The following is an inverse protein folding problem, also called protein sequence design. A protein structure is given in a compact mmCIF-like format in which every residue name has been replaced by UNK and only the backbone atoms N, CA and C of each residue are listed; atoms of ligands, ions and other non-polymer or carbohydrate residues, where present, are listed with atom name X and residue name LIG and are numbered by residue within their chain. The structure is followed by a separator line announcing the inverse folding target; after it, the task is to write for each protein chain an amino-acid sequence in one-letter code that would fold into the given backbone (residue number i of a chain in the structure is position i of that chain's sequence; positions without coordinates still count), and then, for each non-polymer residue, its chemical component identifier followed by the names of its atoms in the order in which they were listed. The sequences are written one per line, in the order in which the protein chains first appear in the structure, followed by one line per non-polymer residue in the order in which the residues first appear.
data_IF_530214410526
#
_entry.id   IF_530214410526
#
_cell.length_a   1.000
_cell.length_b   1.000
_cell.length_c   1.000
_cell.angle_alpha   90.00
_cell.angle_beta   90.00
_cell.angle_gamma   90.00
#
_symmetry.space_group_name_H-M   'P 1'
#
loop_
_entity.id
_entity.type
_entity.pdbx_description
1 polymer ?
#
# COMPACT_ATOMS: atom_id res chain seq x y z
N UNK A 1 -7.87 4.85 32.61
CA UNK A 1 -9.47 5.12 32.18
C UNK A 1 -9.52 6.65 32.04
N UNK A 2 -9.53 7.26 30.92
CA UNK A 2 -10.01 8.29 31.39
C UNK A 2 -11.57 8.76 31.95
N UNK A 3 -11.92 9.34 32.45
CA UNK A 3 -13.25 9.78 33.28
C UNK A 3 -14.12 10.11 32.57
N UNK A 4 -15.35 9.57 31.98
CA UNK A 4 -16.62 9.29 31.25
C UNK A 4 -17.07 11.01 31.28
N UNK A 5 -16.42 11.84 32.05
CA UNK A 5 -17.00 13.07 32.78
C UNK A 5 -15.75 14.06 31.96
N UNK A 6 -14.54 13.37 31.85
CA UNK A 6 -13.82 14.41 31.12
C UNK A 6 -13.68 14.30 29.74
N UNK A 7 -13.98 12.85 28.66
CA UNK A 7 -14.70 12.74 27.55
C UNK A 7 -16.05 13.96 27.54
N UNK A 8 -16.70 13.37 27.87
CA UNK A 8 -18.00 14.32 27.72
C UNK A 8 -17.68 16.05 27.96
N UNK A 9 -17.06 16.15 28.52
CA UNK A 9 -16.05 17.49 28.71
C UNK A 9 -15.91 18.15 27.36
N UNK A 10 -14.56 17.51 26.98
CA UNK A 10 -14.10 17.31 25.85
C UNK A 10 -15.57 17.45 24.35
N UNK A 11 -16.00 16.20 24.54
CA UNK A 11 -17.31 16.65 23.19
C UNK A 11 -17.73 17.71 23.47
N UNK A 12 -18.02 18.35 24.71
CA UNK A 12 -19.44 19.52 24.87
C UNK A 12 -19.16 20.99 23.63
N UNK A 13 -17.92 21.05 23.03
CA UNK A 13 -17.09 21.66 22.00
C UNK A 13 -17.47 21.71 20.57
N UNK A 14 -18.55 22.67 19.95
CA UNK A 14 -18.36 22.21 18.74
C UNK A 14 -17.33 21.92 17.52
N UNK A 15 -16.70 22.62 17.98
CA UNK A 15 -15.30 22.82 16.99
C UNK A 15 -14.52 21.36 17.37
N UNK A 16 -14.41 20.82 18.16
CA UNK A 16 -14.10 19.49 18.60
C UNK A 16 -14.98 18.01 17.89
N UNK A 17 -16.32 18.30 17.58
CA UNK A 17 -17.15 17.62 17.02
C UNK A 17 -16.78 17.96 15.36
N UNK A 18 -16.79 19.03 15.17
CA UNK A 18 -16.00 18.96 13.46
C UNK A 18 -14.97 18.32 13.46
N UNK A 19 -14.01 18.37 14.33
CA UNK A 19 -12.47 17.71 14.01
C UNK A 19 -12.40 16.17 13.91
N UNK A 20 -13.47 15.92 15.12
CA UNK A 20 -14.00 14.34 14.85
C UNK A 20 -14.63 13.58 13.86
N UNK A 21 -15.67 14.70 13.47
CA UNK A 21 -16.68 13.81 11.63
C UNK A 21 -15.56 13.80 10.65
N UNK A 22 -14.36 14.84 10.66
CA UNK A 22 -13.56 14.94 9.51
C UNK A 22 -12.61 13.78 9.90
N UNK A 23 -12.13 13.45 11.09
CA UNK A 23 -11.24 12.12 11.44
C UNK A 23 -11.78 11.00 11.31
N UNK A 24 -13.44 11.00 11.41
CA UNK A 24 -13.99 9.97 11.28
C UNK A 24 -13.86 9.03 9.51
N UNK A 25 -13.89 10.22 8.76
CA UNK A 25 -14.32 9.80 7.74
C UNK A 25 -12.51 9.68 6.85
N UNK A 26 -11.24 10.45 7.48
CA UNK A 26 -10.19 10.81 6.86
C UNK A 26 -8.81 11.36 7.73
N UNK A 27 -7.97 10.83 7.35
CA UNK A 27 -6.71 11.49 8.51
C UNK A 27 -5.99 12.36 7.82
N UNK A 28 -6.32 12.98 8.68
CA UNK A 28 -5.83 14.78 8.46
C UNK A 28 -4.58 15.46 9.34
N UNK A 29 -3.90 15.87 8.47
CA UNK A 29 -2.94 16.87 8.93
C UNK A 29 -3.26 18.28 10.09
N UNK A 30 -2.42 19.08 10.39
CA UNK A 30 -3.03 20.17 11.15
C UNK A 30 -3.13 21.06 10.25
N UNK A 31 -2.37 21.13 9.00
CA UNK A 31 -2.60 22.09 8.08
C UNK A 31 -3.68 21.63 6.95
N UNK A 32 -3.90 20.64 6.72
CA UNK A 32 -5.36 19.89 6.40
C UNK A 32 -6.98 20.90 6.95
N UNK A 33 -6.40 20.38 8.44
CA UNK A 33 -7.97 21.29 9.55
C UNK A 33 -7.52 22.26 9.35
N UNK A 34 -6.86 23.35 9.20
CA UNK A 34 -6.81 24.26 9.24
C UNK A 34 -7.29 24.83 7.97
N UNK A 35 -7.33 24.38 6.94
CA UNK A 35 -7.64 24.53 5.30
C UNK A 35 -8.81 24.27 5.41
N UNK A 36 -9.80 23.13 5.79
CA UNK A 36 -10.86 23.00 6.09
C UNK A 36 -11.70 23.92 6.54
N UNK A 37 -11.31 23.65 8.30
CA UNK A 37 -11.96 24.53 9.07
C UNK A 37 -12.08 26.06 9.11
N UNK A 38 -11.23 26.51 8.24
CA UNK A 38 -10.58 28.21 8.40
C UNK A 38 -10.46 28.81 9.71
N UNK A 39 -9.64 27.75 10.97
CA UNK A 39 -8.88 27.88 11.76
C UNK A 39 -7.54 28.36 12.20
N UNK A 40 -6.86 28.93 12.88
CA UNK A 40 -5.53 29.58 13.01
C UNK A 40 -5.00 28.06 14.04
N UNK A 41 -3.57 27.33 13.23
CA UNK A 41 -2.78 26.71 13.69
C UNK A 41 -3.05 26.39 14.66
N UNK A 42 -2.85 27.36 16.33
CA UNK A 42 -2.44 27.12 17.44
C UNK A 42 -3.90 26.60 18.16
N UNK A 43 -5.46 26.76 17.33
CA UNK A 43 -6.13 26.50 17.89
C UNK A 43 -7.20 25.28 17.61
N UNK A 44 -6.14 24.74 16.01
CA UNK A 44 -6.35 23.33 16.07
C UNK A 44 -5.48 22.09 16.67
N UNK A 45 -4.31 22.62 16.87
CA UNK A 45 -3.17 21.94 17.52
C UNK A 45 -3.98 21.62 18.98
N UNK A 46 -4.47 22.54 19.42
CA UNK A 46 -4.65 22.71 20.72
C UNK A 46 -6.45 21.96 21.23
N UNK A 47 -7.08 22.13 20.12
CA UNK A 47 -8.38 21.18 20.10
C UNK A 47 -7.80 19.45 20.05
N UNK A 48 -6.80 19.22 18.99
CA UNK A 48 -6.58 18.30 18.97
C UNK A 48 -5.57 17.31 20.06
N UNK A 49 -4.85 18.51 20.65
CA UNK A 49 -4.05 18.13 22.03
C UNK A 49 -4.78 17.20 23.08
N UNK A 50 -6.13 18.17 23.51
CA UNK A 50 -7.26 17.86 23.92
C UNK A 50 -8.21 16.58 23.42
N UNK A 51 -8.25 16.23 22.74
CA UNK A 51 -8.60 15.22 21.58
C UNK A 51 -7.90 13.96 22.07
N UNK A 52 -6.59 14.22 21.98
CA UNK A 52 -5.34 12.87 22.33
C UNK A 52 -5.32 13.10 23.29
N UNK A 53 -5.46 13.89 24.38
CA UNK A 53 -5.49 13.48 26.12
C UNK A 53 -6.74 12.40 26.55
N UNK A 54 -7.84 13.16 25.57
CA UNK A 54 -8.61 11.90 26.05
C UNK A 54 -9.36 10.75 25.60
N UNK A 55 -8.19 10.48 24.51
CA UNK A 55 -8.04 9.35 23.83
C UNK A 55 -9.42 8.97 22.88
N UNK A 56 -9.23 10.08 21.97
CA UNK A 56 -10.73 10.31 20.71
C UNK A 56 -9.77 10.34 19.63
N UNK A 57 -8.58 10.38 19.94
CA UNK A 57 -7.83 10.68 18.71
C UNK A 57 -6.37 10.41 18.46
N UNK A 58 -5.60 9.96 17.57
CA UNK A 58 -3.98 9.50 17.53
C UNK A 58 -3.76 10.32 16.00
N UNK A 59 -2.15 10.33 16.54
CA UNK A 59 -1.31 10.62 15.39
C UNK A 59 -0.36 9.76 14.98
N UNK A 60 -0.32 9.19 13.36
CA UNK A 60 1.40 9.37 13.32
C UNK A 60 2.27 10.32 12.40
N UNK A 61 3.44 9.88 12.67
CA UNK A 61 3.98 10.99 11.83
C UNK A 61 4.53 10.20 10.48
N UNK A 62 4.51 11.77 9.42
CA UNK A 62 4.08 11.14 8.28
C UNK A 62 5.73 12.61 7.73
N UNK A 63 6.81 12.21 7.72
CA UNK A 63 7.88 12.90 7.23
C UNK A 63 8.22 14.58 8.20
N UNK A 64 8.13 15.26 8.11
CA UNK A 64 7.24 16.75 8.55
C UNK A 64 6.58 16.87 9.59
N UNK A 65 5.63 16.04 9.18
CA UNK A 65 4.27 16.35 9.70
C UNK A 65 3.11 15.19 10.44
N UNK A 66 2.34 14.79 10.73
CA UNK A 66 1.56 14.38 11.74
C UNK A 66 0.04 14.14 11.12
N UNK A 67 -0.18 13.02 10.76
CA UNK A 67 -1.24 12.96 10.64
C UNK A 67 -2.43 12.43 11.69
N UNK A 68 -3.84 12.61 11.92
CA UNK A 68 -4.13 12.07 13.06
C UNK A 68 -5.60 11.76 12.36
N UNK A 69 -6.18 10.80 13.07
CA UNK A 69 -7.21 9.52 13.25
C UNK A 69 -7.98 9.57 14.31
N UNK A 70 -9.20 9.43 14.07
CA UNK A 70 -10.46 9.18 15.00
C UNK A 70 -9.87 7.65 15.74
N UNK A 71 -10.03 7.27 16.95
CA UNK A 71 -10.10 6.16 17.44
C UNK A 71 -10.84 5.60 18.23
N UNK A 72 -11.84 4.48 17.14
CA UNK A 72 -13.13 4.04 17.10
C UNK A 72 -13.06 2.71 18.22
N UNK A 73 -11.95 2.19 18.30
CA UNK A 73 -11.83 1.27 19.51
C UNK A 73 -10.76 1.16 20.57
N UNK A 74 -10.83 1.03 21.93
CA UNK A 74 -10.17 1.14 22.55
C UNK A 74 -9.98 -0.42 23.30
N UNK A 75 -9.22 -0.86 22.34
CA UNK A 75 -8.87 -2.35 23.19
C UNK A 75 -7.61 -2.21 23.92
N UNK A 76 -7.84 -2.50 25.60
CA UNK A 76 -6.75 -1.72 26.07
C UNK A 76 -5.65 -3.10 26.70
N UNK A 77 -5.54 -4.04 25.59
CA UNK A 77 -4.17 -4.94 25.78
C UNK A 77 -3.24 -4.75 24.64
N UNK A 78 -3.23 -3.92 23.82
CA UNK A 78 -2.27 -4.81 22.40
C UNK A 78 -1.15 -3.40 23.10
N UNK A 79 -0.77 -2.32 23.77
CA UNK A 79 -0.25 -1.69 24.20
C UNK A 79 0.73 -1.55 24.75
N UNK A 80 0.65 -2.34 25.53
CA UNK A 80 1.38 -3.05 26.72
C UNK A 80 2.42 -4.19 26.56
N UNK A 81 2.74 -5.21 25.70
CA UNK A 81 3.03 -6.11 25.16
C UNK A 81 4.43 -6.04 24.36
N UNK A 82 4.45 -4.67 23.52
CA UNK A 82 5.74 -4.37 22.37
C UNK A 82 6.41 -3.54 22.94
N UNK A 83 6.66 -3.01 23.73
CA UNK A 83 7.68 -2.56 24.34
C UNK A 83 8.57 -3.27 25.63
N UNK A 84 8.27 -4.34 25.69
CA UNK A 84 8.80 -5.14 27.32
C UNK A 84 9.62 -6.33 26.91
N UNK A 85 10.20 -6.60 25.60
CA UNK A 85 11.18 -7.58 25.07
C UNK A 85 12.40 -7.19 24.42
N UNK A 86 12.42 -5.66 24.03
CA UNK A 86 13.55 -5.49 24.00
C UNK A 86 15.06 -5.17 24.91
N UNK A 87 15.79 -6.82 24.59
CA UNK A 87 17.33 -6.61 25.73
C UNK A 87 17.74 -5.11 25.67
N UNK A 88 18.48 -4.55 26.55
CA UNK A 88 19.07 -3.75 26.50
C UNK A 88 20.43 -3.84 25.57
N UNK A 89 20.35 -2.46 24.95
CA UNK A 89 21.65 -2.74 24.04
C UNK A 89 22.82 -2.43 24.97
N UNK A 90 23.58 -3.07 24.87
CA UNK A 90 24.87 -3.03 25.78
C UNK A 90 25.92 -1.92 25.09
N UNK A 91 26.33 -1.25 26.21
CA UNK A 91 27.66 -0.30 25.63
C UNK A 91 28.53 -0.61 24.89
N UNK A 92 28.66 -0.27 23.49
CA UNK A 92 30.03 -0.85 22.52
C UNK A 92 30.80 0.45 23.13
N UNK A 93 32.02 -0.04 23.79
CA UNK A 93 32.99 0.71 24.50
C UNK A 93 34.16 1.36 22.73
N UNK A 94 34.29 2.51 23.20
CA UNK A 94 35.68 2.62 21.89
C UNK A 94 36.75 2.41 22.01
N UNK A 95 36.95 1.26 21.36
CA UNK A 95 38.42 1.76 21.14
C UNK A 95 39.08 2.49 19.94
N UNK A 96 40.68 3.32 20.08
CA UNK A 96 40.66 3.93 19.39
C UNK A 96 41.78 3.53 18.11
N UNK A 97 41.77 4.21 17.25
CA UNK A 97 42.65 4.38 16.23
C UNK A 97 42.77 3.50 15.09
N UNK A 98 42.78 4.00 13.69
CA UNK A 98 43.77 3.47 12.32
C UNK A 98 43.06 4.34 11.26
N UNK A 99 44.26 4.61 10.37
CA UNK A 99 44.64 6.36 9.82
C UNK A 99 43.85 6.72 8.40
N UNK A 100 43.57 7.82 8.41
CA UNK A 100 43.30 8.16 7.28
C UNK A 100 44.06 7.90 5.97
N UNK A 101 43.60 6.80 4.85
CA UNK A 101 44.30 7.13 3.70
C UNK A 101 43.87 8.42 2.84
N UNK A 102 44.78 9.20 2.08
CA UNK A 102 44.46 10.12 1.04
C UNK A 102 44.32 9.63 0.09
N UNK A 103 43.49 9.92 -0.98
CA UNK A 103 43.30 9.87 -2.22
C UNK A 103 43.68 10.80 -3.12
N UNK A 104 45.12 10.24 -4.02
CA UNK A 104 45.40 10.67 -4.95
C UNK A 104 45.18 9.81 -6.56
N UNK A 105 44.65 10.34 -7.07
CA UNK A 105 44.76 10.48 -8.63
C UNK A 105 45.84 10.46 -9.30
N UNK A 106 45.86 9.15 -10.35
CA UNK A 106 46.81 9.04 -11.19
C UNK A 106 46.39 7.66 -11.96
N UNK A 107 46.25 7.71 -13.43
CA UNK A 107 45.46 6.69 -14.29
C UNK A 107 46.83 5.86 -14.88
N UNK A 108 46.49 5.20 -15.82
CA UNK A 108 46.60 4.62 -16.87
C UNK A 108 46.24 2.94 -16.67
N UNK A 109 45.80 2.66 -17.70
CA UNK A 109 46.21 1.55 -19.29
C UNK A 109 46.53 0.26 -19.01
N UNK A 110 45.44 -0.86 -19.49
CA UNK A 110 45.86 -1.71 -20.13
C UNK A 110 46.24 -2.77 -19.22
N UNK A 111 45.56 -3.83 -19.62
CA UNK A 111 45.83 -5.51 -19.06
C UNK A 111 45.26 -6.80 -19.82
N UNK A 112 44.62 -6.83 -20.46
CA UNK A 112 43.94 -8.10 -21.06
C UNK A 112 45.06 -9.52 -20.75
N UNK A 113 43.92 -10.28 -19.46
CA UNK A 113 44.13 -11.60 -19.14
C UNK A 113 42.86 -12.61 -19.00
N UNK A 114 42.93 -13.09 -19.43
CA UNK A 114 41.92 -14.38 -20.17
C UNK A 114 42.55 -15.57 -18.54
N UNK A 115 41.52 -15.86 -17.37
CA UNK A 115 41.51 -16.86 -16.75
C UNK A 115 40.35 -17.90 -16.80
N UNK A 116 40.46 -18.93 -16.91
CA UNK A 116 39.68 -20.17 -17.26
C UNK A 116 39.91 -20.48 -15.89
N UNK A 117 38.61 -20.61 -15.53
CA UNK A 117 38.31 -21.48 -13.75
C UNK A 117 37.23 -22.60 -13.99
N UNK A 118 37.99 -23.84 -13.94
CA UNK A 118 37.34 -25.24 -13.96
C UNK A 118 36.41 -25.03 -13.09
N UNK A 119 35.07 -26.17 -13.49
CA UNK A 119 33.93 -26.43 -13.08
C UNK A 119 33.80 -27.49 -12.22
N UNK A 120 33.43 -27.48 -11.09
CA UNK A 120 33.18 -28.90 -9.96
C UNK A 120 32.28 -29.63 -10.53
N UNK A 121 32.27 -30.90 -10.43
CA UNK A 121 31.16 -32.04 -10.47
C UNK A 121 29.80 -31.68 -9.76
N UNK A 122 28.85 -32.71 -10.73
CA UNK A 122 27.50 -33.11 -10.35
C UNK A 122 27.66 -33.72 -8.85
N UNK A 123 26.66 -33.37 -8.08
CA UNK A 123 25.94 -34.46 -6.87
C UNK A 123 24.54 -34.80 -7.66
N UNK A 124 24.14 -35.49 -7.14
CA UNK A 124 22.83 -36.55 -7.76
C UNK A 124 21.81 -36.07 -6.89
N UNK A 125 20.50 -35.56 -7.50
CA UNK A 125 19.84 -35.36 -7.61
C UNK A 125 18.96 -36.70 -7.02
N UNK A 126 18.19 -36.99 -5.62
CA UNK A 126 17.47 -37.63 -5.07
C UNK A 126 15.92 -37.17 -5.27
N UNK A 127 15.40 -38.24 -6.34
CA UNK A 127 13.46 -37.85 -6.52
C UNK A 127 12.99 -38.37 -5.25
N UNK A 128 12.04 -37.87 -4.49
CA UNK A 128 11.33 -37.87 -3.48
C UNK A 128 9.72 -38.04 -4.18
N UNK A 129 9.44 -39.15 -5.03
CA UNK A 129 7.62 -39.58 -4.76
C UNK A 129 7.24 -39.06 -3.62
N UNK A 130 5.78 -37.93 -4.31
CA UNK A 130 5.25 -37.41 -3.10
C UNK A 130 3.49 -38.52 -3.79
N UNK A 131 3.54 -39.16 -3.23
CA UNK A 131 2.30 -40.34 -3.72
C UNK A 131 2.12 -40.92 -2.48
N UNK A 132 0.79 -40.61 -1.21
CA UNK A 132 -0.11 -41.46 -0.62
C UNK A 132 -0.09 -40.40 0.76
N UNK A 133 -1.11 -39.67 0.68
CA UNK A 133 -2.00 -39.66 2.04
C UNK A 133 -3.73 -39.46 2.05
N UNK A 134 -4.39 -40.07 1.26
CA UNK A 134 -5.75 -39.68 1.12
C UNK A 134 -6.67 -40.82 1.73
N UNK A 135 -7.05 -41.09 2.86
CA UNK A 135 -8.26 -41.80 3.08
C UNK A 135 -8.30 -42.09 5.07
N UNK A 136 -9.54 -41.02 4.98
CA UNK A 136 -10.89 -41.40 5.67
C UNK A 136 -11.14 -40.90 7.24
N UNK A 137 -11.55 -40.03 7.49
CA UNK A 137 -12.06 -39.95 8.79
C UNK A 137 -13.72 -39.09 8.69
N UNK A 138 -14.79 -40.19 8.06
CA UNK A 138 -16.27 -39.31 8.50
C UNK A 138 -15.90 -39.67 9.77
N UNK A 139 -16.84 -38.61 10.61
CA UNK A 139 -17.64 -37.89 11.42
C UNK A 139 -18.53 -37.14 11.64
N UNK A 140 -19.72 -37.17 11.51
CA UNK A 140 -21.14 -36.22 11.84
C UNK A 140 -20.82 -35.73 13.56
N UNK A 141 -21.06 -34.00 13.24
CA UNK A 141 -21.57 -33.28 14.13
C UNK A 141 -21.50 -32.17 13.50
N UNK A 142 -22.74 -31.81 13.61
CA UNK A 142 -23.73 -30.12 13.00
C UNK A 142 -23.43 -29.57 14.44
N UNK A 143 -22.91 -28.30 14.58
CA UNK A 143 -22.95 -27.46 15.43
C UNK A 143 -22.60 -26.34 13.98
N UNK A 144 -24.08 -25.26 14.08
CA UNK A 144 -24.24 -24.15 13.52
C UNK A 144 -23.31 -23.46 14.15
N UNK A 145 -22.51 -22.39 13.40
CA UNK A 145 -21.92 -21.73 14.04
C UNK A 145 -22.85 -19.76 13.65
N UNK A 146 -23.51 -20.03 14.74
CA UNK A 146 -24.22 -18.78 14.54
C UNK A 146 -23.25 -17.50 14.12
N UNK A 147 -23.37 -16.90 12.94
CA UNK A 147 -22.74 -15.39 12.14
C UNK A 147 -22.93 -14.76 13.68
N UNK A 148 -22.13 -14.68 14.18
CA UNK A 148 -21.43 -12.97 15.14
C UNK A 148 -21.44 -11.91 14.04
N UNK A 149 -22.61 -10.95 13.58
CA UNK A 149 -22.40 -9.78 13.24
C UNK A 149 -21.61 -8.93 14.06
N UNK A 150 -20.32 -8.87 13.93
CA UNK A 150 -19.70 -8.00 14.45
C UNK A 150 -20.40 -6.86 15.33
N UNK A 151 -20.84 -6.85 16.67
CA UNK A 151 -21.72 -5.80 17.53
C UNK A 151 -20.31 -5.06 18.28
N UNK A 152 -20.24 -3.86 17.48
CA UNK A 152 -19.63 -2.73 18.04
C UNK A 152 -19.43 -2.52 19.18
N UNK A 153 -18.36 -2.57 20.02
CA UNK A 153 -18.43 -2.25 21.78
C UNK A 153 -19.19 -1.29 22.03
N UNK A 154 -20.32 -1.41 23.35
CA UNK A 154 -21.33 -0.13 23.43
C UNK A 154 -20.85 1.40 23.46
N UNK A 155 -19.13 1.50 23.69
CA UNK A 155 -18.61 2.90 23.65
C UNK A 155 -18.76 3.06 22.71
N UNK A 156 -18.24 2.63 21.32
CA UNK A 156 -18.43 2.35 19.80
C UNK A 156 -19.67 3.14 19.29
N UNK A 157 -20.57 2.36 19.68
CA UNK A 157 -21.89 2.92 19.61
C UNK A 157 -21.96 4.29 19.97
N UNK A 158 -22.36 4.64 21.58
CA UNK A 158 -22.32 6.13 21.86
C UNK A 158 -21.71 7.28 21.11
N UNK A 159 -20.18 6.91 20.83
CA UNK A 159 -19.24 7.77 19.81
C UNK A 159 -20.38 7.88 18.32
N UNK A 160 -20.26 6.80 17.71
CA UNK A 160 -20.25 6.97 16.71
C UNK A 160 -21.77 7.65 16.25
N UNK A 161 -22.75 7.54 17.00
CA UNK A 161 -24.46 7.98 17.36
C UNK A 161 -24.45 9.76 17.56
N UNK A 162 -23.47 9.87 18.36
CA UNK A 162 -23.04 11.28 19.27
C UNK A 162 -22.65 11.53 17.72
N UNK A 163 -21.79 11.62 17.08
CA UNK A 163 -20.97 11.95 15.60
C UNK A 163 -22.19 11.96 14.92
N UNK A 164 -23.32 11.34 14.38
CA UNK A 164 -24.22 10.81 13.40
C UNK A 164 -25.52 12.39 13.68
N UNK A 165 -25.49 12.12 15.38
CA UNK A 165 -26.61 13.65 15.58
C UNK A 165 -25.47 14.70 15.06
N UNK A 166 -24.10 15.05 15.57
CA UNK A 166 -23.64 15.93 15.78
C UNK A 166 -23.49 16.59 14.03
N UNK A 167 -23.45 15.72 13.24
CA UNK A 167 -23.21 16.36 11.43
C UNK A 167 -24.40 16.82 10.96
N UNK A 168 -25.56 16.42 11.89
CA UNK A 168 -27.32 16.52 11.48
C UNK A 168 -26.95 18.11 12.29
N UNK A 169 -26.66 18.02 13.14
CA UNK A 169 -27.10 19.74 13.88
C UNK A 169 -25.97 20.83 13.76
N UNK A 170 -25.11 20.47 13.69
CA UNK A 170 -23.43 21.05 13.12
C UNK A 170 -23.98 21.64 11.80
N UNK A 171 -24.09 23.56 11.82
CA UNK A 171 -24.47 23.98 10.43
C UNK A 171 -23.43 24.02 9.56
N UNK A 172 -22.00 23.52 10.00
CA UNK A 172 -20.61 23.93 9.35
C UNK A 172 -20.45 22.49 8.73
N UNK A 173 -21.48 21.45 9.00
CA UNK A 173 -20.82 19.82 8.89
C UNK A 173 -20.36 19.64 7.31
N UNK A 174 -21.22 20.18 6.62
CA UNK A 174 -21.75 20.21 5.23
C UNK A 174 -20.39 20.83 5.00
N UNK A 175 -20.40 21.90 4.64
CA UNK A 175 -19.54 22.86 4.11
C UNK A 175 -18.05 22.30 4.93
N UNK A 176 -17.60 21.96 5.68
CA UNK A 176 -16.56 21.09 6.37
C UNK A 176 -16.21 19.69 4.99
N UNK A 177 -17.26 19.04 5.51
CA UNK A 177 -16.96 17.58 4.30
C UNK A 177 -16.71 18.01 2.50
N UNK A 178 -17.33 19.37 2.07
CA UNK A 178 -16.84 19.98 0.67
C UNK A 178 -15.15 20.20 0.26
N UNK A 179 -15.16 21.09 1.87
CA UNK A 179 -14.16 21.81 2.04
C UNK A 179 -13.01 20.45 1.92
N UNK A 180 -12.87 19.14 3.25
CA UNK A 180 -12.03 18.28 2.96
C UNK A 180 -12.25 17.17 1.50
N UNK A 181 -13.41 17.27 0.89
CA UNK A 181 -13.30 16.40 -0.73
C UNK A 181 -12.04 17.17 -1.75
N UNK A 182 -12.24 18.79 -1.58
CA UNK A 182 -11.24 19.73 -1.90
C UNK A 182 -10.02 19.40 -1.49
N UNK A 183 -9.52 19.07 -0.39
CA UNK A 183 -8.27 19.19 -0.09
C UNK A 183 -8.16 17.42 -0.20
N UNK A 184 -8.52 16.47 -0.59
CA UNK A 184 -8.40 15.20 -0.79
C UNK A 184 -7.59 15.08 -2.48
N UNK A 185 -8.39 16.00 -3.00
CA UNK A 185 -8.38 16.04 -4.37
C UNK A 185 -7.24 16.72 -5.11
N UNK A 186 -6.82 18.03 -4.14
CA UNK A 186 -5.73 18.26 -4.38
C UNK A 186 -4.68 17.40 -4.01
N UNK A 187 -3.85 16.57 -3.03
CA UNK A 187 -3.72 15.02 -2.27
C UNK A 187 -3.77 14.60 -4.18
N UNK A 188 -4.31 14.13 -4.18
CA UNK A 188 -4.16 13.55 -5.41
C UNK A 188 -3.74 14.41 -6.88
N UNK A 189 -4.42 15.25 -7.11
CA UNK A 189 -3.83 15.90 -8.02
C UNK A 189 -2.25 15.96 -8.12
N UNK A 190 -1.85 16.26 -6.97
CA UNK A 190 -0.08 16.21 -6.77
C UNK A 190 0.31 15.00 -7.42
N UNK A 191 0.53 14.12 -6.64
CA UNK A 191 0.58 12.41 -7.53
C UNK A 191 0.15 12.96 -8.74
N UNK A 192 -0.96 13.01 -9.28
CA UNK A 192 -0.93 12.90 -10.68
C UNK A 192 -0.31 13.73 -11.59
N UNK A 193 0.07 15.16 -10.64
CA UNK A 193 0.88 15.64 -11.80
C UNK A 193 2.51 15.77 -11.71
N UNK A 194 2.57 15.09 -10.58
CA UNK A 194 4.21 14.29 -10.59
C UNK A 194 4.65 13.03 -11.78
N UNK A 195 3.60 11.97 -11.98
CA UNK A 195 3.75 11.12 -13.27
C UNK A 195 3.08 11.52 -14.29
N UNK A 196 2.60 12.71 -14.34
CA UNK A 196 2.53 13.54 -15.92
C UNK A 196 3.73 14.12 -16.01
N UNK A 197 4.50 14.46 -15.46
CA UNK A 197 5.66 15.32 -15.59
C UNK A 197 6.87 14.14 -15.41
N UNK A 198 6.81 13.13 -15.76
CA UNK A 198 7.54 11.99 -15.78
C UNK A 198 7.16 10.93 -16.91
N UNK A 199 6.17 11.26 -17.59
CA UNK A 199 5.42 10.41 -18.53
C UNK A 199 6.07 10.47 -19.59
N UNK A 200 6.72 9.12 -20.07
CA UNK A 200 7.89 8.95 -21.35
C UNK A 200 8.95 9.47 -20.79
N UNK A 201 9.40 9.07 -19.72
CA UNK A 201 11.11 8.72 -19.12
C UNK A 201 10.88 7.76 -18.06
N UNK A 202 9.33 7.16 -17.59
CA UNK A 202 9.66 6.21 -16.76
C UNK A 202 10.53 5.21 -16.78
N UNK A 203 10.43 4.42 -18.17
CA UNK A 203 10.78 3.20 -18.20
C UNK A 203 12.46 3.46 -18.83
N UNK A 204 12.82 4.87 -18.74
CA UNK A 204 14.19 4.73 -19.36
C UNK A 204 15.30 5.24 -18.14
N UNK A 205 14.93 6.13 -16.94
CA UNK A 205 15.46 6.19 -16.33
C UNK A 205 15.33 5.51 -14.35
N UNK A 206 14.24 4.86 -14.33
CA UNK A 206 13.86 4.75 -13.01
C UNK A 206 13.67 2.91 -13.37
N UNK A 207 13.89 2.54 -13.95
CA UNK A 207 13.55 1.13 -14.19
C UNK A 207 14.88 0.06 -13.55
N UNK A 208 14.81 -0.43 -12.88
CA UNK A 208 16.45 -1.09 -12.39
C UNK A 208 16.08 -2.74 -13.28
N UNK A 209 16.51 -3.41 -14.14
CA UNK A 209 16.61 -4.64 -14.40
C UNK A 209 16.51 -4.82 -15.76
N UNK A 210 17.37 -4.16 -16.64
CA UNK A 210 16.67 -5.24 -18.36
C UNK A 210 16.59 -6.71 -18.22
N UNK A 211 17.28 -6.81 -17.40
CA UNK A 211 17.56 -8.39 -17.28
C UNK A 211 15.94 -9.20 -16.76
N UNK A 212 15.35 -8.75 -16.36
CA UNK A 212 13.64 -9.23 -15.79
C UNK A 212 12.95 -9.56 -17.25
N UNK A 213 13.28 -8.64 -17.96
CA UNK A 213 12.43 -8.87 -19.05
C UNK A 213 12.47 -10.28 -19.87
N UNK A 214 13.44 -10.84 -20.33
CA UNK A 214 13.36 -12.49 -20.53
C UNK A 214 12.72 -13.09 -19.93
N UNK A 215 12.89 -13.47 -18.31
CA UNK A 215 12.31 -14.44 -17.64
C UNK A 215 11.57 -13.97 -17.31
N UNK A 216 10.17 -12.96 -16.99
CA UNK A 216 9.42 -12.57 -17.62
C UNK A 216 8.52 -13.06 -18.38
N UNK A 217 8.79 -12.48 -19.45
CA UNK A 217 8.51 -13.45 -21.14
C UNK A 217 8.90 -15.06 -21.07
N UNK A 218 9.90 -15.88 -20.39
CA UNK A 218 9.66 -17.10 -19.77
C UNK A 218 8.43 -17.46 -19.46
N UNK A 219 8.41 -16.55 -18.15
CA UNK A 219 7.66 -17.45 -17.06
C UNK A 219 6.12 -16.93 -17.99
N UNK A 220 5.58 -15.95 -18.49
CA UNK A 220 4.36 -15.86 -18.98
C UNK A 220 4.28 -16.73 -20.07
N UNK A 221 4.93 -17.17 -20.42
CA UNK A 221 4.37 -18.40 -21.74
C UNK A 221 4.15 -20.06 -20.66
N UNK A 222 4.23 -19.73 -19.42
CA UNK A 222 3.61 -20.59 -18.66
C UNK A 222 2.23 -20.33 -18.42
N UNK A 223 1.62 -18.94 -18.06
CA UNK A 223 0.48 -18.97 -18.16
C UNK A 223 -0.69 -19.20 -18.60
N UNK A 224 -1.90 -19.28 -18.63
CA UNK A 224 -3.12 -19.48 -19.45
C UNK A 224 -3.21 -17.93 -19.83
N UNK A 225 -3.97 -18.10 -21.11
CA UNK A 225 -4.38 -16.40 -21.76
C UNK A 225 -5.75 -16.12 -20.62
N UNK A 226 -5.03 -15.19 -19.82
CA UNK A 226 -6.20 -14.78 -18.84
C UNK A 226 -6.66 -13.33 -19.09
N UNK A 227 -7.81 -12.74 -18.82
CA UNK A 227 -8.70 -11.01 -18.32
C UNK A 227 -7.42 -11.18 -16.90
N UNK A 228 -6.49 -9.97 -17.42
CA UNK A 228 -5.96 -9.26 -16.38
C UNK A 228 -6.20 -7.83 -16.21
N UNK A 229 -6.24 -7.48 -14.88
CA UNK A 229 -6.58 -5.96 -14.70
C UNK A 229 -4.82 -5.56 -14.39
N UNK A 230 -4.20 -4.56 -14.72
CA UNK A 230 -2.89 -4.11 -14.31
C UNK A 230 -3.48 -2.04 -13.93
N UNK A 231 -2.95 -2.38 -12.00
CA UNK A 231 -3.65 -1.21 -11.65
C UNK A 231 -2.52 -0.10 -11.41
N UNK A 232 -2.76 0.83 -11.33
CA UNK A 232 -2.18 2.02 -11.48
C UNK A 232 -0.32 1.60 -12.59
N UNK A 233 -0.97 1.39 -13.97
CA UNK A 233 -0.21 0.76 -15.39
C UNK A 233 0.89 1.78 -15.44
N UNK A 234 0.84 2.96 -15.70
CA UNK A 234 1.82 4.29 -15.72
C UNK A 234 1.56 4.31 -16.78
N UNK A 235 2.85 3.84 -17.63
CA UNK A 235 3.31 4.01 -19.47
C UNK A 235 2.42 2.97 -20.06
N UNK A 236 2.27 1.68 -19.19
CA UNK A 236 1.56 0.17 -19.59
C UNK A 236 2.91 -0.04 -20.14
N UNK A 237 3.84 -0.12 -19.72
CA UNK A 237 5.21 -1.30 -19.52
C UNK A 237 5.46 -2.51 -19.09
N UNK A 238 4.55 -2.12 -18.29
CA UNK A 238 4.17 -4.07 -17.67
C UNK A 238 2.87 -4.32 -18.17
N UNK A 239 1.63 -3.92 -18.97
CA UNK A 239 0.88 -3.75 -19.88
C UNK A 239 1.21 -4.88 -20.59
N UNK A 240 2.44 -3.98 -21.75
CA UNK A 240 2.87 -4.43 -22.36
C UNK A 240 3.44 -6.10 -22.68
N UNK A 241 3.95 -6.55 -21.65
CA UNK A 241 4.88 -7.87 -21.68
C UNK A 241 3.54 -8.41 -21.23
N UNK A 242 2.29 -8.29 -20.34
CA UNK A 242 0.84 -9.28 -20.15
C UNK A 242 0.43 -9.63 -21.36
N UNK A 243 0.37 -8.78 -22.14
CA UNK A 243 -0.49 -8.68 -23.34
C UNK A 243 0.09 -9.58 -24.25
N UNK A 244 1.63 -9.71 -24.63
CA UNK A 244 1.76 -11.12 -24.75
C UNK A 244 1.20 -12.40 -24.97
N UNK A 245 0.32 -12.78 -23.65
CA UNK A 245 0.35 -14.06 -23.83
C UNK A 245 -1.57 -13.70 -22.97
N UNK A 246 -1.66 -12.52 -22.53
CA UNK A 246 -2.90 -12.38 -21.77
C UNK A 246 -4.17 -12.45 -22.96
N UNK A 247 -5.41 -12.93 -23.09
CA UNK A 247 -6.55 -13.02 -23.45
C UNK A 247 -6.98 -11.32 -23.63
N UNK A 248 -6.93 -10.61 -22.89
CA UNK A 248 -7.39 -9.19 -22.50
C UNK A 248 -5.92 -8.66 -21.47
N UNK A 249 -6.26 -7.31 -21.42
CA UNK A 249 -5.35 -6.31 -20.05
C UNK A 249 -5.69 -5.28 -20.29
N UNK A 250 -6.76 -5.04 -19.11
CA UNK A 250 -6.92 -3.60 -18.72
C UNK A 250 -5.83 -2.67 -17.91
N UNK A 251 -5.84 -1.97 -18.42
CA UNK A 251 -4.62 -1.25 -17.99
C UNK A 251 -5.40 0.49 -17.17
N UNK A 252 -5.38 0.46 -15.88
CA UNK A 252 -6.01 1.43 -15.52
C UNK A 252 -5.00 2.13 -14.37
N UNK A 253 -5.28 3.57 -15.19
CA UNK A 253 -3.72 4.29 -14.13
C UNK A 253 -4.74 6.04 -14.47
N UNK A 254 -4.34 6.89 -12.71
CA UNK A 254 -5.40 8.18 -12.63
C UNK A 254 -4.57 9.31 -13.72
N UNK A 255 -3.97 8.53 -14.18
CA UNK A 255 -2.63 10.05 -15.41
C UNK A 255 -3.02 10.06 -16.28
N UNK A 256 -4.15 10.73 -17.32
CA UNK A 256 -4.73 10.56 -18.41
C UNK A 256 -3.50 10.62 -19.34
N UNK A 257 -2.01 11.47 -19.11
CA UNK A 257 -0.86 11.86 -19.39
C UNK A 257 -0.14 9.99 -19.51
N UNK A 258 -0.39 9.20 -18.49
CA UNK A 258 0.35 7.70 -18.50
C UNK A 258 -0.91 7.16 -19.54
N UNK A 259 -2.02 7.26 -19.55
CA UNK A 259 -2.87 6.46 -20.51
C UNK A 259 -2.61 6.40 -22.15
N UNK A 260 -2.06 8.09 -22.08
CA UNK A 260 -1.80 8.79 -23.54
C UNK A 260 -0.64 7.36 -24.57
N UNK A 261 0.48 8.03 -23.37
CA UNK A 261 1.62 7.26 -23.69
C UNK A 261 1.91 5.89 -23.59
N UNK A 262 1.00 5.61 -22.78
CA UNK A 262 0.73 3.79 -23.09
C UNK A 262 0.22 3.18 -24.09
N UNK A 263 -1.07 4.17 -24.97
CA UNK A 263 -2.15 4.12 -25.90
C UNK A 263 -0.54 3.87 -26.94
N UNK A 264 -0.06 5.07 -27.03
CA UNK A 264 0.73 5.19 -28.31
C UNK A 264 2.05 4.04 -28.04
N UNK A 265 2.60 3.56 -27.02
CA UNK A 265 3.43 2.51 -27.12
C UNK A 265 2.84 1.59 -27.71
N UNK A 266 1.27 0.68 -27.12
CA UNK A 266 0.70 0.09 -27.91
C UNK A 266 0.60 -0.35 -28.97
N UNK A 267 -0.28 1.13 -29.38
CA UNK A 267 0.27 1.39 -30.83
C UNK A 267 1.53 1.24 -32.02
N UNK A 268 2.69 2.00 -31.11
CA UNK A 268 4.22 1.47 -32.05
C UNK A 268 4.63 0.03 -32.00
N UNK A 269 4.18 -0.36 -31.01
CA UNK A 269 4.01 -2.42 -30.91
C UNK A 269 3.33 -3.37 -31.09
N UNK A 270 2.11 -2.55 -32.37
CA UNK A 270 0.86 -3.21 -32.70
C UNK A 270 0.20 -4.52 -31.99
N UNK A 271 0.37 -3.72 -30.28
CA UNK A 271 -0.23 -4.54 -29.60
C UNK A 271 -2.29 -4.45 -29.30
N UNK A 272 -2.76 -4.94 -29.81
CA UNK A 272 -4.38 -5.19 -29.85
C UNK A 272 -5.32 -5.08 -28.73
N UNK A 273 -4.55 -6.09 -27.51
CA UNK A 273 -5.15 -6.69 -26.66
C UNK A 273 -5.22 -5.72 -25.33
N UNK A 274 -4.62 -4.45 -25.19
CA UNK A 274 -4.42 -3.74 -24.47
C UNK A 274 -5.81 -2.79 -24.26
N UNK A 275 -6.65 -2.77 -23.07
CA UNK A 275 -7.81 -1.44 -23.31
C UNK A 275 -7.56 -0.35 -21.76
N UNK A 276 -6.80 0.63 -22.34
CA UNK A 276 -6.38 1.75 -21.04
C UNK A 276 -7.69 2.33 -20.61
N UNK A 277 -7.64 2.35 -19.25
CA UNK A 277 -8.98 3.32 -18.52
C UNK A 277 -8.03 4.35 -18.01
N UNK A 278 -8.66 5.62 -18.21
CA UNK A 278 -8.48 6.31 -16.56
C UNK A 278 -9.46 5.90 -15.72
N UNK A 279 -8.80 6.06 -14.60
CA UNK A 279 -9.37 5.62 -13.30
C UNK A 279 -8.59 5.62 -12.35
N UNK A 280 -9.36 5.80 -10.94
CA UNK A 280 -8.61 5.86 -9.85
C UNK A 280 -8.50 4.40 -9.43
N UNK A 281 -7.40 3.48 -8.46
CA UNK A 281 -7.12 2.47 -8.19
C UNK A 281 -8.20 1.83 -7.17
N UNK A 282 -8.76 3.19 -6.19
CA UNK A 282 -9.78 2.93 -4.98
C UNK A 282 -11.26 3.13 -5.74
N UNK A 283 -11.28 3.54 -7.18
CA UNK A 283 -12.53 3.22 -7.80
C UNK A 283 -12.74 2.74 -9.02
N UNK A 284 -12.33 1.33 -9.71
CA UNK A 284 -11.62 0.97 -10.73
C UNK A 284 -13.41 0.87 -11.65
N UNK A 285 -12.43 1.23 -12.92
CA UNK A 285 -13.48 1.33 -14.00
C UNK A 285 -14.16 -0.26 -14.53
N UNK A 286 -13.96 -0.91 -14.06
CA UNK A 286 -14.02 -2.47 -14.20
C UNK A 286 -15.67 -3.12 -13.61
N UNK A 287 -15.92 -3.32 -13.97
CA UNK A 287 -17.44 -4.65 -13.95
C UNK A 287 -17.06 -5.37 -12.87
N UNK A 288 -17.83 -5.85 -11.59
CA UNK A 288 -17.80 -6.81 -11.25
C UNK A 288 -17.49 -8.25 -11.73
N UNK A 289 -16.12 -9.14 -11.27
CA UNK A 289 -16.00 -10.44 -11.38
C UNK A 289 -15.45 -10.65 -12.94
N UNK A 290 -15.15 -9.56 -13.44
CA UNK A 290 -14.49 -9.18 -14.88
C UNK A 290 -13.17 -9.50 -15.17
N UNK A 291 -12.58 -10.13 -14.03
CA UNK A 291 -10.87 -10.27 -13.76
C UNK A 291 -10.55 -11.28 -13.47
N UNK A 292 -9.55 -12.54 -14.20
CA UNK A 292 -8.96 -13.18 -13.93
C UNK A 292 -7.79 -13.17 -12.60
N UNK A 293 -7.69 -11.86 -12.93
CA UNK A 293 -6.22 -11.49 -12.55
C UNK A 293 -6.26 -10.31 -12.08
N UNK A 294 -5.59 -9.58 -10.78
CA UNK A 294 -5.10 -8.07 -10.55
C UNK A 294 -4.01 -8.27 -10.51
N UNK A 295 -3.10 -7.52 -11.08
CA UNK A 295 -1.35 -7.05 -10.48
C UNK A 295 -1.87 -5.40 -10.29
N UNK A 296 -1.08 -4.92 -8.86
CA UNK A 296 -0.38 -3.77 -8.78
C UNK A 296 1.23 -4.28 -8.71
N UNK A 297 1.64 -3.14 -9.98
CA UNK A 297 3.59 -3.51 -10.06
C UNK A 297 3.78 -2.26 -9.57
N UNK A 298 4.66 -1.93 -8.55
CA UNK A 298 5.10 -0.61 -8.11
C UNK A 298 3.73 0.57 -7.63
N UNK A 299 2.58 0.39 -7.61
CA UNK A 299 1.71 1.03 -7.77
C UNK A 299 0.56 1.41 -6.56
N UNK A 300 0.85 -0.05 -5.64
CA UNK A 300 -0.49 -0.08 -4.51
C UNK A 300 0.16 1.40 -3.53
N UNK A 301 1.58 1.82 -3.12
CA UNK A 301 2.01 2.26 -2.16
C UNK A 301 1.57 3.97 -2.42
N UNK A 302 1.56 4.55 -4.05
CA UNK A 302 0.58 5.70 -4.14
C UNK A 302 -1.08 5.94 -3.65
N UNK A 303 -1.69 4.45 -3.52
CA UNK A 303 -3.11 4.85 -3.27
C UNK A 303 -3.25 5.50 -1.47
N UNK A 304 -4.32 6.31 -1.50
CA UNK A 304 -4.53 6.93 -0.44
C UNK A 304 -4.89 6.07 0.35
N UNK A 305 -5.80 5.49 0.35
CA UNK A 305 -6.22 3.91 0.62
C UNK A 305 -5.98 2.99 0.44
N UNK A 306 -5.12 2.77 0.45
CA UNK A 306 -4.53 0.81 -0.25
C UNK A 306 -5.95 -0.64 0.23
N UNK A 307 -6.65 -0.09 1.60
CA UNK A 307 -7.40 -1.26 1.98
C UNK A 307 -8.85 -0.72 0.82
N UNK A 308 -9.30 0.05 0.07
CA UNK A 308 -10.17 0.69 -0.81
C UNK A 308 -9.79 -0.02 -2.49
N UNK A 309 -8.44 0.18 -2.65
CA UNK A 309 -7.95 -0.37 -3.61
C UNK A 309 -7.88 -1.94 -3.78
N UNK A 310 -7.55 -2.62 -2.80
CA UNK A 310 -7.85 -4.29 -2.19
C UNK A 310 -9.43 -4.50 -2.04
N UNK A 311 -9.80 -3.53 -1.60
CA UNK A 311 -11.64 -4.33 -1.73
C UNK A 311 -12.21 -4.04 -3.00
N UNK A 312 -11.72 -2.93 -3.91
CA UNK A 312 -12.21 -2.89 -5.38
C UNK A 312 -11.20 -4.08 -5.98
N UNK A 313 -10.53 -4.55 -5.66
CA UNK A 313 -9.41 -5.66 -6.30
C UNK A 313 -10.23 -6.99 -5.77
N UNK A 314 -11.20 -6.99 -5.32
CA UNK A 314 -11.71 -8.44 -4.78
C UNK A 314 -12.98 -8.11 -5.78
N UNK A 315 -13.68 -6.91 -5.99
CA UNK A 315 -14.59 -6.76 -6.42
C UNK A 315 -14.54 -6.85 -7.50
N UNK A 316 -13.77 -6.82 -8.68
CA UNK A 316 -13.95 -7.19 -9.97
C UNK A 316 -13.15 -8.25 -10.40
N UNK A 317 -12.40 -8.68 -9.50
CA UNK A 317 -11.77 -10.61 -9.36
C UNK A 317 -12.89 -11.25 -10.00
N UNK A 318 -13.09 -12.07 -10.81
CA UNK A 318 -13.92 -13.61 -10.87
C UNK A 318 -13.30 -14.53 -9.57
N UNK A 319 -14.84 -15.46 -8.99
CA UNK A 319 -14.31 -16.15 -8.09
C UNK A 319 -13.04 -17.20 -8.06
N UNK A 320 -12.58 -17.56 -7.79
CA UNK A 320 -11.18 -18.17 -7.68
C UNK A 320 -9.67 -17.68 -8.25
N UNK A 321 -10.00 -16.21 -8.77
CA UNK A 321 -9.41 -14.78 -9.18
C UNK A 321 -8.06 -15.04 -8.22
N UNK A 322 -7.21 -13.82 -8.83
CA UNK A 322 -6.02 -13.77 -8.16
C UNK A 322 -5.53 -12.55 -7.90
N UNK A 323 -5.03 -12.13 -7.40
CA UNK A 323 -4.05 -10.58 -7.10
C UNK A 323 -2.75 -11.08 -6.84
N UNK A 324 -1.82 -10.20 -7.27
CA UNK A 324 -0.24 -10.16 -7.07
C UNK A 324 -0.33 -8.69 -6.88
N UNK A 325 0.68 -8.49 -5.93
CA UNK A 325 0.97 -7.20 -5.25
C UNK A 325 2.77 -7.35 -6.03
N UNK A 326 3.08 -6.68 -6.67
CA UNK A 326 4.82 -6.54 -6.40
C UNK A 326 5.05 -4.93 -6.14
N UNK A 327 5.65 -4.29 -4.62
CA UNK A 327 5.43 -3.48 -4.27
C UNK A 327 6.52 -3.30 -3.36
N UNK A 328 7.13 -1.84 -2.61
CA UNK A 328 7.61 -1.19 -1.85
C UNK A 328 8.02 -2.50 -0.70
N UNK A 329 8.62 -2.82 0.38
CA UNK A 329 8.85 -3.84 1.03
C UNK A 329 9.18 -2.29 2.35
N UNK A 330 7.98 -2.02 3.26
CA UNK A 330 8.85 -0.92 4.52
C UNK A 330 9.77 -0.80 4.58
N UNK A 331 9.90 0.44 4.70
CA UNK A 331 11.38 1.28 4.48
C UNK A 331 11.07 2.93 5.45
N UNK A 332 12.40 3.61 5.40
CA UNK A 332 12.37 4.75 6.37
C UNK A 332 13.24 5.82 5.35
N UNK A 333 12.90 5.70 4.19
CA UNK A 333 13.47 6.65 3.26
C UNK A 333 12.51 7.99 2.99
N UNK A 334 12.23 8.99 3.88
CA UNK A 334 11.36 9.49 4.19
C UNK A 334 11.16 10.77 3.01
N UNK A 335 12.41 11.19 1.95
CA UNK A 335 12.46 11.68 0.85
C UNK A 335 11.52 10.84 -0.43
N UNK A 336 11.61 9.92 -0.70
CA UNK A 336 10.82 9.09 -1.57
C UNK A 336 9.50 9.74 -1.33
N UNK A 337 8.77 10.32 -0.53
CA UNK A 337 7.26 11.47 -0.74
C UNK A 337 7.40 12.17 -1.54
N UNK A 338 8.89 12.77 -1.40
CA UNK A 338 8.76 14.05 -2.48
C UNK A 338 9.75 13.74 -3.89
N UNK A 339 10.76 12.53 -3.67
CA UNK A 339 11.18 12.20 -5.19
C UNK A 339 10.01 11.83 -6.17
N UNK A 340 9.31 10.27 -5.39
CA UNK A 340 8.70 10.05 -5.69
C UNK A 340 7.12 9.63 -5.85
N UNK A 341 7.03 10.80 -5.02
CA UNK A 341 4.96 11.18 -4.67
C UNK A 341 4.74 9.95 -4.00
N UNK A 342 5.73 9.07 -3.21
CA UNK A 342 5.16 8.03 -2.49
C UNK A 342 4.10 8.38 -1.34
N UNK A 343 2.68 7.97 -1.35
CA UNK A 343 1.86 8.23 -0.24
C UNK A 343 2.03 7.43 0.97
N UNK A 344 2.49 5.92 0.70
CA UNK A 344 3.23 4.80 1.90
C UNK A 344 4.27 4.61 1.36
N UNK A 345 5.29 4.47 2.85
CA UNK A 345 7.02 4.02 2.50
C UNK A 345 6.94 2.55 2.26
N UNK A 346 5.74 2.18 1.36
CA UNK A 346 6.07 0.44 1.48
C UNK A 346 5.33 -0.37 2.23
N UNK A 347 5.30 -1.45 2.80
CA UNK A 347 4.59 -2.23 3.38
C UNK A 347 5.02 -3.33 4.03
N UNK A 348 4.57 -3.63 5.67
CA UNK A 348 5.37 -4.79 5.96
C UNK A 348 4.49 -5.93 5.29
N UNK A 349 5.63 -7.10 5.54
CA UNK A 349 4.64 -8.26 5.14
C UNK A 349 2.92 -8.71 5.73
N UNK A 350 3.43 -8.43 7.69
CA UNK A 350 1.76 -8.31 8.53
C UNK A 350 1.21 -7.69 8.13
N UNK A 351 1.31 -6.31 7.35
CA UNK A 351 0.39 -5.13 7.54
C UNK A 351 -0.34 -5.56 5.81
N UNK A 352 0.38 -5.96 5.33
CA UNK A 352 -0.05 -6.18 3.64
C UNK A 352 -1.01 -7.56 4.05
N UNK A 353 -1.09 -8.42 4.75
CA UNK A 353 -1.23 -9.48 5.24
C UNK A 353 -2.84 -9.53 5.56
N UNK A 354 -2.65 -8.67 6.47
CA UNK A 354 -3.85 -7.89 7.68
C UNK A 354 -4.92 -7.02 6.22
N UNK A 355 -4.39 -6.46 5.97
CA UNK A 355 -5.49 -5.71 4.51
C UNK A 355 -5.44 -6.88 3.84
N UNK A 356 -5.05 -7.74 3.05
CA UNK A 356 -5.35 -8.30 2.05
C UNK A 356 -6.85 -9.19 2.93
N UNK A 357 -6.68 -9.98 4.31
CA UNK A 357 -7.74 -10.48 4.81
C UNK A 357 -8.68 -9.77 5.22
N UNK A 358 -8.78 -8.54 4.99
CA UNK A 358 -10.00 -7.51 5.83
C UNK A 358 -10.57 -7.38 4.22
N UNK A 359 -9.71 -7.36 3.40
CA UNK A 359 -10.49 -7.00 1.71
C UNK A 359 -11.31 -8.77 1.59
N UNK A 360 -11.08 -9.96 2.23
CA UNK A 360 -12.01 -11.18 1.98
C UNK A 360 -10.91 -12.04 1.15
N UNK A 361 -9.38 -11.85 0.93
CA UNK A 361 -8.90 -12.70 0.28
C UNK A 361 -8.66 -13.71 1.32
N UNK A 362 -8.32 -15.00 0.62
CA UNK A 362 -7.44 -15.99 1.11
C UNK A 362 -6.30 -16.88 0.27
N UNK A 363 -5.85 -17.75 0.66
CA UNK A 363 -4.34 -18.61 0.62
C UNK A 363 -3.35 -17.34 0.35
N UNK A 364 -2.97 -16.45 1.07
CA UNK A 364 -1.85 -14.85 0.94
C UNK A 364 -1.13 -15.94 1.69
N UNK A 365 0.27 -15.07 0.40
CA UNK A 365 1.49 -15.44 0.74
C UNK A 365 2.21 -14.17 0.18
N UNK A 366 2.63 -13.77 1.13
CA UNK A 366 3.62 -12.56 1.12
C UNK A 366 4.91 -12.39 1.68
N UNK A 367 6.21 -12.06 1.07
CA UNK A 367 7.49 -12.32 1.06
C UNK A 367 8.60 -10.94 0.69
N UNK A 368 9.61 -10.85 0.99
CA UNK A 368 10.35 -9.93 0.96
C UNK A 368 11.32 -10.69 -0.55
N UNK A 369 11.25 -10.61 -1.77
CA UNK A 369 11.54 -11.51 -2.97
C UNK A 369 12.93 -10.53 -3.27
N UNK A 370 13.11 -9.26 -3.45
CA UNK A 370 14.21 -8.72 -3.81
C UNK A 370 14.89 -7.80 -3.31
N UNK A 371 16.07 -7.16 -3.32
CA UNK A 371 16.88 -6.10 -2.64
C UNK A 371 17.87 -5.51 -3.44
N UNK A 372 17.66 -4.38 -3.65
CA UNK A 372 17.97 -3.31 -4.85
C UNK A 372 19.77 -3.07 -4.29
N UNK A 373 20.45 -3.69 -5.09
CA UNK A 373 22.15 -3.48 -4.93
C UNK A 373 22.62 -2.14 -4.60
N UNK A 374 22.35 -1.55 -5.49
CA UNK A 374 22.07 0.08 -5.85
C UNK A 374 21.30 0.94 -4.75
N UNK A 375 20.54 0.82 -4.29
CA UNK A 375 19.28 1.07 -3.45
C UNK A 375 19.09 0.64 -2.02
N UNK A 376 20.19 -0.25 -1.46
CA UNK A 376 19.57 -1.17 -0.53
C UNK A 376 18.37 -0.47 0.63
N UNK A 377 18.43 0.46 0.95
CA UNK A 377 16.99 0.87 1.32
C UNK A 377 15.38 0.40 0.61
N UNK A 378 15.30 0.19 -0.29
CA UNK A 378 14.63 -0.20 -1.22
C UNK A 378 14.76 -1.61 -1.45
N UNK A 379 13.73 -2.72 -0.69
CA UNK A 379 13.28 -4.22 -1.25
C UNK A 379 11.80 -4.01 -2.11
N UNK A 380 11.81 -5.31 -2.48
CA UNK A 380 10.55 -5.80 -3.42
C UNK A 380 9.72 -7.00 -2.21
N UNK A 381 8.33 -6.20 -2.11
CA UNK A 381 7.52 -7.49 -1.81
C UNK A 381 6.70 -7.98 -2.28
N UNK A 382 6.77 -9.27 -2.47
CA UNK A 382 5.29 -9.95 -3.69
C UNK A 382 4.43 -10.17 -2.51
N UNK A 383 3.53 -9.90 -2.88
CA UNK A 383 2.09 -10.63 -2.54
C UNK A 383 0.99 -11.40 -3.28
N UNK A 384 0.84 -12.15 -3.07
CA UNK A 384 -0.44 -13.31 -3.97
C UNK A 384 -1.19 -13.87 -2.88
N UNK A 385 -2.06 -13.28 -3.70
CA UNK A 385 -3.80 -13.67 -2.59
C UNK A 385 -4.58 -14.36 -3.52
N UNK A 386 -5.83 -15.28 -2.91
CA UNK A 386 -6.62 -15.79 -3.70
C UNK A 386 -8.28 -15.53 -3.32
N UNK A 387 -8.97 -14.81 -4.24
CA UNK A 387 -10.18 -14.48 -4.18
C UNK A 387 -11.51 -15.57 -3.63
N UNK A 388 -11.69 -16.18 -2.58
CA UNK A 388 -12.74 -17.07 -2.67
C UNK A 388 -13.93 -17.32 -3.58
N UNK A 389 -13.99 -18.69 -3.45
CA UNK A 389 -15.36 -19.02 -4.46
C UNK A 389 -17.01 -18.54 -4.37
#
# INVERSE_FOLDING_TARGET
MASITKTLRVLADPNRLRILLLLKAEELSVAELQEILAMGQSTISTHLSQLKQAGLVEDRRIGKSSLYRLILSHHPEQNGALVASLPPVGEIESSPGQPRVRMSERGDSLGNRSNQIDAPRRAATKNISLSAALKGRDSSRADNPQKDSGTLAPEENFLNDLLARAAAEIPDAVSDQAAMRRVLRKRQDKTRAFFDSVAGRLGKDHVPGKSWKSLAEALLRLMPPLVIADLGAGEGAFALLLAQRAKKVIAVDSSARMIEVGRDEAQRHSVKNIDYRLGDMEEIPIGDHEVDLVFFSQSLHHALHPERALAESARILAPGGRLVILDLAKHRFEEAREIYADEWLGFSEVELETMLQSAGFTQIDATIVDKEPDTPQFQTLLAVAVKPD
#
